data_IF_710564938118
#
_entry.id   IF_710564938118
#
_cell.length_a   1.000
_cell.length_b   1.000
_cell.length_c   1.000
_cell.angle_alpha   90.00
_cell.angle_beta   90.00
_cell.angle_gamma   90.00
#
_symmetry.space_group_name_H-M   'P 1'
#
loop_
_entity.id
_entity.type
_entity.pdbx_description
1 polymer ?
#
# COMPACT_ATOMS: atom_id res chain seq x y z
N UNK A 1 29.76 -48.37 -40.54
CA UNK A 1 29.45 -47.30 -41.10
C UNK A 1 28.07 -47.05 -40.21
N UNK A 2 28.08 -45.73 -39.07
CA UNK A 2 27.52 -44.65 -39.46
C UNK A 2 25.91 -44.91 -39.55
N UNK A 3 25.58 -43.78 -38.32
CA UNK A 3 25.38 -42.84 -37.72
C UNK A 3 24.83 -42.58 -36.63
N UNK A 4 25.55 -42.15 -35.31
CA UNK A 4 25.02 -41.42 -33.90
C UNK A 4 24.17 -40.44 -34.27
N UNK A 5 23.44 -40.13 -33.53
CA UNK A 5 21.87 -39.28 -33.11
C UNK A 5 22.29 -38.88 -31.90
N UNK A 6 23.04 -37.61 -31.53
CA UNK A 6 23.16 -37.12 -30.23
C UNK A 6 22.31 -36.09 -30.68
N UNK A 7 21.22 -35.57 -29.84
CA UNK A 7 20.73 -34.24 -29.59
C UNK A 7 19.81 -34.03 -28.19
N UNK A 8 20.46 -33.76 -27.29
CA UNK A 8 20.17 -32.89 -26.46
C UNK A 8 18.61 -32.73 -25.14
N UNK A 9 18.83 -33.03 -24.31
CA UNK A 9 18.22 -32.83 -23.33
C UNK A 9 17.41 -31.24 -23.35
N UNK A 10 16.40 -31.49 -22.88
CA UNK A 10 14.89 -30.41 -22.93
C UNK A 10 14.57 -30.53 -21.92
N UNK A 11 14.82 -30.86 -20.52
CA UNK A 11 14.45 -30.89 -19.09
C UNK A 11 13.68 -29.14 -19.10
N UNK A 12 12.46 -29.03 -19.65
CA UNK A 12 11.73 -27.68 -19.52
C UNK A 12 11.26 -27.68 -18.05
N UNK A 13 11.85 -27.61 -16.84
CA UNK A 13 11.53 -27.81 -15.60
C UNK A 13 10.22 -26.34 -15.65
N UNK A 14 9.21 -26.58 -16.06
CA UNK A 14 8.21 -26.21 -15.78
C UNK A 14 8.03 -25.76 -14.15
N UNK A 15 8.66 -24.45 -13.72
CA UNK A 15 8.81 -24.10 -12.31
C UNK A 15 7.06 -23.25 -12.22
N UNK A 16 6.40 -23.63 -12.31
CA UNK A 16 4.97 -23.22 -11.72
C UNK A 16 5.35 -22.44 -10.31
N UNK A 17 5.00 -21.64 -10.43
CA UNK A 17 4.90 -20.23 -9.15
C UNK A 17 3.54 -20.48 -8.98
N UNK A 18 3.02 -21.44 -8.23
CA UNK A 18 1.92 -21.26 -7.29
C UNK A 18 2.13 -20.67 -6.67
N UNK A 19 1.50 -19.50 -7.09
CA UNK A 19 1.46 -17.85 -6.44
C UNK A 19 0.20 -18.61 -5.38
N UNK A 20 0.52 -19.13 -4.17
CA UNK A 20 -0.78 -19.19 -3.68
C UNK A 20 -1.16 -17.61 -2.43
N UNK A 21 -1.67 -17.13 -3.15
CA UNK A 21 -2.72 -16.42 -2.31
C UNK A 21 -3.91 -16.70 -2.15
N UNK A 22 -3.92 -17.69 -0.82
CA UNK A 22 -5.00 -18.09 -0.41
C UNK A 22 -5.82 -17.63 0.59
N UNK A 23 -7.28 -16.71 0.05
CA UNK A 23 -8.39 -17.18 0.88
C UNK A 23 -8.47 -15.55 1.42
N UNK A 24 -9.67 -14.95 0.47
CA UNK A 24 -9.92 -13.94 0.39
C UNK A 24 -9.53 -12.59 0.53
N UNK A 25 -9.54 -12.43 -0.77
CA UNK A 25 -8.40 -10.80 -0.69
C UNK A 25 -9.27 -9.56 -0.11
N UNK A 26 -8.43 -8.90 0.27
CA UNK A 26 -9.01 -7.34 0.99
C UNK A 26 -10.00 -6.99 0.23
N UNK A 27 -10.54 -6.34 1.10
CA UNK A 27 -12.14 -5.42 0.12
C UNK A 27 -12.10 -4.19 -0.12
N UNK A 28 -12.45 -4.07 -1.45
CA UNK A 28 -12.25 -2.62 -1.69
C UNK A 28 -12.76 -1.65 -1.04
N UNK A 29 -11.91 -0.52 -0.90
CA UNK A 29 -12.77 1.07 -0.59
C UNK A 29 -14.00 1.33 -1.14
N UNK A 30 -15.02 1.49 -0.03
CA UNK A 30 -16.08 1.72 -0.67
C UNK A 30 -16.15 3.41 -1.17
N UNK A 31 -15.14 4.43 -0.63
CA UNK A 31 -15.18 5.98 -0.68
C UNK A 31 -13.84 6.10 -0.70
N UNK A 32 -13.22 7.23 -1.00
CA UNK A 32 -12.03 7.94 -0.55
C UNK A 32 -11.74 8.06 1.16
N UNK A 33 -12.54 8.34 1.48
CA UNK A 33 -12.09 8.51 3.34
C UNK A 33 -12.15 6.52 3.84
N UNK A 34 -12.70 6.26 2.64
CA UNK A 34 -12.33 4.85 3.37
C UNK A 34 -10.90 3.91 2.83
N UNK A 35 -10.63 4.32 1.41
CA UNK A 35 -9.62 4.09 1.35
C UNK A 35 -8.25 4.43 1.91
N UNK A 36 -8.30 6.03 2.21
CA UNK A 36 -7.54 7.01 3.14
C UNK A 36 -7.26 6.04 4.37
N UNK A 37 -8.52 5.74 5.29
CA UNK A 37 -8.11 5.26 6.51
C UNK A 37 -7.65 3.99 6.72
N UNK A 38 -8.34 3.23 5.53
CA UNK A 38 -7.55 1.59 5.56
C UNK A 38 -6.23 1.54 5.07
N UNK A 39 -5.98 2.42 4.16
CA UNK A 39 -4.06 2.67 4.12
C UNK A 39 -3.36 2.89 5.06
N UNK A 40 -3.95 4.25 6.04
CA UNK A 40 -2.94 4.65 7.02
C UNK A 40 -3.45 3.17 8.36
N UNK A 41 -4.79 2.66 8.35
CA UNK A 41 -4.88 1.76 10.10
C UNK A 41 -3.51 0.71 9.79
N UNK A 42 -3.48 0.09 8.26
CA UNK A 42 -2.63 -1.07 7.58
C UNK A 42 -1.27 -0.63 8.01
N UNK A 43 -0.74 0.72 7.29
CA UNK A 43 0.40 1.51 7.47
C UNK A 43 0.70 1.39 9.13
N UNK A 44 -0.40 1.93 10.04
CA UNK A 44 -0.25 2.16 11.71
C UNK A 44 0.28 0.89 11.87
N UNK A 45 -0.66 -0.40 11.75
CA UNK A 45 -0.45 -1.80 11.96
C UNK A 45 0.58 -2.46 11.73
N UNK A 46 1.43 -2.04 10.62
CA UNK A 46 2.36 -2.29 10.16
C UNK A 46 1.72 -3.63 8.97
N UNK A 47 1.28 -3.47 8.41
CA UNK A 47 0.52 -4.55 7.87
C UNK A 47 0.84 -4.31 6.55
N UNK A 48 1.83 -4.08 5.86
CA UNK A 48 1.85 -3.47 4.49
C UNK A 48 1.85 -4.33 3.24
N UNK A 49 1.23 -5.65 3.38
CA UNK A 49 0.75 -6.41 2.51
C UNK A 49 -1.12 -5.61 2.06
N UNK A 50 -1.86 -5.39 3.41
CA UNK A 50 -2.95 -4.84 3.24
C UNK A 50 -2.95 -3.34 2.90
N UNK A 51 -1.66 -2.52 3.21
CA UNK A 51 -1.63 -1.01 3.16
C UNK A 51 -1.45 -1.25 1.70
N UNK A 52 -0.61 -1.90 0.76
CA UNK A 52 -0.16 -2.49 -0.60
C UNK A 52 -1.53 -1.93 -1.63
N UNK A 53 -2.63 -2.84 -0.70
CA UNK A 53 -3.48 -3.29 -1.64
C UNK A 53 -4.40 -1.80 -2.14
N UNK A 54 -4.03 -0.50 -0.67
CA UNK A 54 -5.11 0.74 -1.08
C UNK A 54 -3.92 1.96 -2.00
N UNK A 55 -2.81 1.08 -1.92
CA UNK A 55 -1.54 2.14 -2.98
C UNK A 55 -2.05 2.19 -4.46
N UNK A 56 -1.90 4.03 -5.28
CA UNK A 56 -1.71 3.59 -6.45
C UNK A 56 -0.69 3.49 -6.66
N UNK A 57 -0.75 2.27 -7.41
CA UNK A 57 0.16 1.52 -8.54
C UNK A 57 1.36 1.95 -9.26
N UNK A 58 2.44 2.99 -9.08
CA UNK A 58 3.36 3.24 -9.67
C UNK A 58 4.35 3.42 -9.29
N UNK A 59 5.43 4.00 -9.81
CA UNK A 59 7.43 3.65 -9.80
C UNK A 59 7.58 4.85 -8.67
N UNK A 60 6.96 5.96 -8.44
CA UNK A 60 7.16 6.97 -6.93
C UNK A 60 6.62 6.05 -6.16
N UNK A 61 5.33 6.04 -6.16
CA UNK A 61 4.60 5.32 -5.32
C UNK A 61 4.61 4.02 -4.44
N UNK A 62 5.96 3.30 -5.20
CA UNK A 62 6.40 1.94 -4.44
C UNK A 62 7.34 2.39 -3.86
N UNK A 63 8.31 3.67 -4.01
CA UNK A 63 9.45 4.11 -3.85
C UNK A 63 9.26 4.47 -2.48
N UNK A 64 8.42 5.35 -2.31
CA UNK A 64 8.18 6.21 -1.73
C UNK A 64 7.46 4.94 -0.15
N UNK A 65 6.21 4.13 -0.59
CA UNK A 65 5.87 3.23 0.01
C UNK A 65 7.29 2.28 0.74
N UNK A 66 8.01 1.91 -0.19
CA UNK A 66 9.10 1.09 0.22
C UNK A 66 9.49 1.86 1.55
N UNK A 67 9.98 3.26 1.67
CA UNK A 67 10.57 3.58 2.60
C UNK A 67 9.95 4.01 3.34
N UNK A 68 8.52 4.27 3.70
CA UNK A 68 7.47 4.23 4.88
C UNK A 68 7.78 2.65 5.34
N UNK A 69 7.87 2.04 4.70
CA UNK A 69 8.18 0.73 5.31
C UNK A 69 9.61 0.11 6.06
N UNK A 70 9.87 0.57 5.47
CA UNK A 70 12.00 0.80 5.72
C UNK A 70 12.12 1.52 7.42
N UNK A 71 11.56 2.89 7.25
CA UNK A 71 11.46 3.55 8.55
C UNK A 71 10.39 3.02 9.75
N UNK A 72 9.32 2.27 9.40
CA UNK A 72 8.18 1.48 10.17
C UNK A 72 9.67 0.75 11.02
N UNK A 73 9.94 -0.42 10.41
CA UNK A 73 10.50 -1.49 10.64
C UNK A 73 11.76 -1.07 11.44
N UNK A 74 12.64 0.02 11.55
CA UNK A 74 13.45 0.93 12.30
C UNK A 74 12.70 1.27 13.61
N UNK A 75 11.34 1.48 13.74
CA UNK A 75 10.80 1.71 14.81
C UNK A 75 11.06 0.43 16.42
N UNK A 76 11.47 1.15 17.33
CA UNK A 76 11.50 -0.23 18.95
C UNK A 76 9.86 -0.57 18.49
N UNK A 77 9.82 -1.77 19.27
CA UNK A 77 8.39 -2.16 19.96
C UNK A 77 7.39 -1.24 20.71
N UNK A 78 7.77 -0.68 21.62
CA UNK A 78 7.12 0.74 22.14
C UNK A 78 6.42 1.41 21.16
N UNK A 79 7.17 2.21 20.30
CA UNK A 79 6.58 2.95 19.24
C UNK A 79 5.40 2.62 18.11
N UNK A 80 6.08 0.88 18.03
CA UNK A 80 5.06 0.10 17.09
C UNK A 80 3.86 -0.18 17.93
N UNK A 81 3.84 -0.36 19.16
CA UNK A 81 2.66 -0.59 19.93
C UNK A 81 2.13 0.72 20.39
N UNK A 82 2.44 1.51 20.35
CA UNK A 82 2.11 3.21 19.95
C UNK A 82 1.68 3.79 19.02
N UNK A 83 1.72 3.24 17.41
CA UNK A 83 1.14 3.03 16.27
C UNK A 83 -0.38 2.50 16.09
N UNK A 84 0.00 0.79 16.88
CA UNK A 84 -1.41 0.01 16.65
C UNK A 84 -2.11 0.89 17.77
N UNK A 85 -1.98 1.04 18.71
CA UNK A 85 -2.88 1.85 20.01
C UNK A 85 -3.27 3.21 19.20
N UNK A 86 -2.71 3.38 17.82
CA UNK A 86 -3.36 4.70 17.42
C UNK A 86 -4.45 5.00 17.36
N UNK A 87 -5.37 6.40 17.26
CA UNK A 87 -6.43 6.17 16.31
C UNK A 87 -6.21 7.14 15.41
N UNK A 88 -6.80 7.00 14.33
CA UNK A 88 -7.25 8.21 13.29
C UNK A 88 -8.15 8.75 13.83
N UNK A 89 -7.75 10.13 13.09
CA UNK A 89 -8.54 11.30 13.19
C UNK A 89 -8.61 12.13 12.18
N UNK A 90 -9.79 12.10 11.21
CA UNK A 90 -10.49 13.13 10.26
C UNK A 90 -10.37 14.26 10.71
N UNK A 91 -9.66 15.25 9.79
CA UNK A 91 -9.78 16.35 9.91
C UNK A 91 -10.92 16.97 8.50
N UNK A 92 -10.61 17.03 7.49
CA UNK A 92 -11.43 17.51 6.21
C UNK A 92 -11.18 16.73 5.03
N UNK A 93 -12.46 16.65 4.31
CA UNK A 93 -12.38 16.01 2.87
C UNK A 93 -12.42 16.43 1.77
N UNK A 94 -11.90 17.02 1.07
CA UNK A 94 -12.44 17.57 0.17
C UNK A 94 -11.88 17.03 -1.39
N UNK A 95 -13.00 17.20 -2.28
CA UNK A 95 -13.11 16.80 -3.28
C UNK A 95 -11.74 17.89 -4.21
N UNK A 96 -11.23 17.51 -4.62
CA UNK A 96 -10.42 18.78 -5.95
C UNK A 96 -11.24 18.93 -7.23
N UNK A 97 -11.60 17.28 -7.48
CA UNK A 97 -12.67 16.52 -8.19
C UNK A 97 -13.44 15.31 -8.70
N UNK A 98 -14.28 15.29 -9.31
CA UNK A 98 -14.83 14.00 -9.32
C UNK A 98 -13.93 12.50 -9.16
N UNK A 99 -12.38 12.94 -9.37
CA UNK A 99 -11.44 11.49 -9.53
C UNK A 99 -11.03 11.36 -8.18
N UNK A 100 -10.65 12.99 -7.73
CA UNK A 100 -9.56 13.56 -6.98
C UNK A 100 -10.04 13.91 -5.70
N UNK A 101 -9.29 13.38 -4.48
CA UNK A 101 -10.38 13.83 -3.24
C UNK A 101 -8.84 14.03 -2.48
N UNK A 102 -8.90 15.15 -1.62
CA UNK A 102 -8.19 15.51 -0.32
C UNK A 102 -8.41 15.00 1.00
N UNK A 103 -7.26 13.87 1.63
CA UNK A 103 -7.94 13.20 2.92
C UNK A 103 -6.78 14.13 3.94
N UNK A 104 -7.21 14.89 4.65
CA UNK A 104 -6.47 15.45 5.97
C UNK A 104 -6.47 14.68 7.44
N UNK A 105 -5.96 14.50 7.76
CA UNK A 105 -6.20 13.85 9.33
C UNK A 105 -4.72 13.95 10.26
N UNK A 106 -4.76 13.16 11.33
CA UNK A 106 -3.47 13.04 12.35
C UNK A 106 -4.15 11.76 13.06
N UNK A 107 -3.20 11.08 13.31
CA UNK A 107 -3.61 9.94 14.14
C UNK A 107 -2.92 10.26 15.85
N UNK A 108 -3.27 9.69 17.10
CA UNK A 108 -3.28 10.02 18.39
C UNK A 108 -2.00 10.15 18.76
N UNK A 109 -1.54 9.48 18.19
CA UNK A 109 0.35 8.86 18.87
C UNK A 109 0.98 10.38 18.25
N UNK A 110 0.56 11.23 17.19
CA UNK A 110 1.37 11.99 16.87
C UNK A 110 0.32 13.53 16.31
N UNK A 111 -0.45 14.00 17.89
CA UNK A 111 -1.27 15.20 17.42
C UNK A 111 -1.46 16.14 16.49
N UNK A 112 -0.29 16.66 17.05
CA UNK A 112 0.30 18.31 16.22
C UNK A 112 1.00 17.94 14.95
N UNK A 113 1.28 16.54 14.17
CA UNK A 113 1.63 16.30 12.70
C UNK A 113 0.02 16.08 12.19
N UNK A 114 -0.20 16.75 11.20
CA UNK A 114 -1.49 17.14 10.53
C UNK A 114 -0.43 16.44 8.71
N UNK A 115 -1.49 15.34 8.48
CA UNK A 115 -1.09 15.02 7.43
C UNK A 115 -1.91 14.86 6.25
N UNK A 116 -2.41 15.44 4.88
CA UNK A 116 -3.03 15.12 3.79
C UNK A 116 -2.70 14.54 2.72
N UNK A 117 -3.41 13.13 3.07
CA UNK A 117 -2.98 12.12 1.66
C UNK A 117 -3.77 12.90 0.51
N UNK A 118 -3.91 12.76 -1.05
CA UNK A 118 -4.49 12.81 -2.37
C UNK A 118 -4.84 11.43 -2.08
N UNK A 119 -6.26 10.80 -2.60
CA UNK A 119 -6.76 9.91 -2.82
C UNK A 119 -7.34 9.93 -4.43
N UNK A 120 -6.90 8.99 -5.86
CA UNK A 120 -7.35 8.85 -6.33
C UNK A 120 -8.34 7.87 -6.92
N UNK A 121 -9.39 7.85 -7.68
CA UNK A 121 -10.05 6.94 -8.43
C UNK A 121 -9.58 6.58 -9.62
N UNK A 122 -9.28 5.14 -9.70
CA UNK A 122 -8.85 4.77 -11.38
C UNK A 122 -9.88 3.27 -11.55
N UNK A 123 -10.59 3.00 -12.19
CA UNK A 123 -11.52 1.57 -12.68
C UNK A 123 -12.69 1.67 -11.65
N UNK A 124 -12.87 2.48 -10.74
CA UNK A 124 -14.28 2.33 -9.93
C UNK A 124 -13.29 1.78 -8.53
N UNK A 125 -11.85 1.90 -8.58
CA UNK A 125 -11.59 1.89 -7.50
C UNK A 125 -11.11 2.96 -6.65
N UNK A 126 -10.93 3.54 -5.26
CA UNK A 126 -9.96 4.53 -4.40
C UNK A 126 -8.84 4.27 -4.34
N UNK A 127 -7.56 4.93 -4.49
CA UNK A 127 -6.03 4.60 -3.92
C UNK A 127 -6.20 5.75 -3.05
N UNK A 128 -4.44 5.88 -2.56
CA UNK A 128 -4.10 6.02 -2.21
C UNK A 128 -2.42 6.87 -3.17
N UNK A 129 -2.41 8.30 -2.82
CA UNK A 129 -1.40 8.70 -4.05
C UNK A 129 -0.55 9.04 -3.22
N UNK A 130 0.93 8.53 -2.48
CA UNK A 130 1.97 8.58 -1.60
C UNK A 130 2.87 9.82 -2.26
N UNK A 131 2.85 10.49 -3.41
CA UNK A 131 3.35 11.15 -4.13
C UNK A 131 3.29 12.75 -3.71
N UNK A 132 1.84 12.95 -3.39
CA UNK A 132 0.97 14.22 -2.42
C UNK A 132 1.45 14.67 -1.53
N UNK A 133 1.46 13.62 -0.71
CA UNK A 133 2.46 13.73 0.87
C UNK A 133 3.47 14.46 1.22
N UNK A 134 4.43 14.21 0.19
CA UNK A 134 5.11 15.42 0.44
C UNK A 134 4.96 16.70 -0.05
N UNK A 135 4.85 17.58 1.07
CA UNK A 135 4.67 19.14 0.93
C UNK A 135 6.01 19.73 0.01
N UNK A 136 5.68 20.35 -0.82
CA UNK A 136 7.19 20.82 -1.68
C UNK A 136 7.04 22.31 -0.64
#
# INVERSE_FOLDING_TARGET
MLIMKKLIASFCILTTVSCNSGGGGYKKAENAQDAGTRFIRASLDGDYDKAAFYLLKDSTNNLLFEKQQANYNQLSSKEKDQYKAASIRPVAITPDNDSTVQYKYYHTSNPADTTTLRIVRNQDSWFVDLKSVIKM
#
